data_IF_526023585228
#
_entry.id   IF_526023585228
#
_cell.length_a   1.000
_cell.length_b   1.000
_cell.length_c   1.000
_cell.angle_alpha   90.00
_cell.angle_beta   90.00
_cell.angle_gamma   90.00
#
_symmetry.space_group_name_H-M   'P 1'
#
loop_
_entity.id
_entity.type
_entity.pdbx_description
1 polymer ?
#
# COMPACT_ATOMS: atom_id res chain seq x y z
N UNK A 1 -8.90 -10.57 11.70
CA UNK A 1 -7.65 -10.50 11.08
C UNK A 1 -7.81 -10.48 8.96
N UNK A 2 -9.13 -10.76 8.50
CA UNK A 2 -8.53 -10.81 7.31
C UNK A 2 -9.03 -9.24 6.32
N UNK A 3 -8.98 -8.22 7.01
CA UNK A 3 -8.46 -7.21 6.55
C UNK A 3 -7.27 -6.83 6.14
N UNK A 4 -6.02 -7.16 7.04
CA UNK A 4 -4.55 -7.58 7.28
C UNK A 4 -4.38 -8.73 6.30
N UNK A 5 -5.28 -9.18 6.29
CA UNK A 5 -4.44 -11.15 5.21
C UNK A 5 -5.02 -10.40 3.73
N UNK A 6 -6.13 -9.56 3.50
CA UNK A 6 -6.23 -8.79 2.28
C UNK A 6 -5.20 -8.20 1.87
N UNK A 7 -4.69 -7.44 2.70
CA UNK A 7 -3.59 -6.52 2.30
C UNK A 7 -2.59 -6.99 1.75
N UNK A 8 -1.88 -8.24 2.62
CA UNK A 8 -0.80 -8.80 1.99
C UNK A 8 -1.10 -9.34 0.77
N UNK A 9 -2.53 -10.13 0.65
CA UNK A 9 -2.81 -10.34 -0.67
C UNK A 9 -2.01 -9.68 -2.02
N UNK A 10 -2.72 -8.46 -1.46
CA UNK A 10 -2.97 -7.33 -2.67
C UNK A 10 -0.84 -7.02 -3.10
N UNK A 11 -0.39 -6.56 -2.07
CA UNK A 11 0.82 -6.35 -1.70
C UNK A 11 1.78 -7.81 -2.24
N UNK A 12 1.50 -8.70 -2.22
CA UNK A 12 2.25 -10.13 -2.64
C UNK A 12 1.92 -9.69 -4.82
N UNK A 13 0.64 -9.28 -5.13
CA UNK A 13 0.11 -9.88 -6.33
C UNK A 13 1.07 -8.13 -6.73
N UNK A 14 1.09 -7.02 -6.43
CA UNK A 14 1.09 -6.00 -7.52
C UNK A 14 2.91 -5.26 -6.58
N UNK A 15 3.51 -5.72 -5.60
CA UNK A 15 5.02 -5.48 -5.41
C UNK A 15 5.82 -6.87 -5.39
N UNK A 16 5.83 -7.81 -4.39
CA UNK A 16 6.69 -8.67 -4.46
C UNK A 16 6.56 -9.56 -5.52
N UNK A 17 5.54 -9.88 -6.49
CA UNK A 17 5.64 -10.68 -7.15
C UNK A 17 5.98 -9.94 -8.67
N UNK A 18 6.19 -8.66 -8.60
CA UNK A 18 6.40 -7.75 -9.80
C UNK A 18 7.63 -6.98 -10.04
N UNK A 19 8.12 -6.72 -8.68
CA UNK A 19 9.63 -6.40 -8.29
C UNK A 19 10.76 -6.72 -8.53
N UNK A 20 11.75 -6.24 -8.78
CA UNK A 20 12.96 -6.76 -8.47
C UNK A 20 13.78 -6.06 -7.24
N UNK A 21 14.62 -7.11 -6.83
CA UNK A 21 14.96 -5.93 -5.62
C UNK A 21 16.58 -6.15 -5.37
N UNK A 22 17.82 -5.50 -5.94
CA UNK A 22 19.16 -5.92 -6.41
C UNK A 22 19.94 -5.26 -5.05
N UNK A 23 19.01 -4.95 -3.74
CA UNK A 23 20.15 -4.57 -2.03
C UNK A 23 18.94 -4.23 -1.37
N UNK A 24 18.86 -4.44 0.12
CA UNK A 24 18.08 -4.10 1.14
C UNK A 24 17.50 -2.74 0.80
N UNK A 25 18.25 -1.97 0.64
CA UNK A 25 18.10 -0.19 0.41
C UNK A 25 17.17 -0.03 -0.88
N UNK A 26 17.52 -0.95 -2.11
CA UNK A 26 16.33 -0.58 -2.92
C UNK A 26 15.26 -1.00 -2.95
N UNK A 27 15.15 -2.20 -1.56
CA UNK A 27 13.91 -3.25 -1.74
C UNK A 27 12.97 -1.89 -0.75
N UNK A 28 13.96 -1.21 0.23
CA UNK A 28 13.27 -0.42 1.34
C UNK A 28 12.95 1.21 0.52
N UNK A 29 13.32 1.91 -0.49
CA UNK A 29 13.37 2.43 -1.40
C UNK A 29 11.91 2.18 -2.14
N UNK A 30 11.64 1.41 -2.61
CA UNK A 30 10.83 0.55 -3.57
C UNK A 30 9.58 0.35 -2.63
N UNK A 31 9.42 0.14 -1.71
CA UNK A 31 8.80 -0.02 -0.51
C UNK A 31 8.14 1.15 -0.01
N UNK A 32 8.38 2.13 0.32
CA UNK A 32 8.05 3.55 0.62
C UNK A 32 7.24 4.00 -0.40
N UNK A 33 8.09 4.12 -1.97
CA UNK A 33 7.02 4.08 -2.98
C UNK A 33 5.52 3.70 -2.96
N UNK A 34 5.99 2.25 -2.72
CA UNK A 34 4.27 1.43 -2.89
C UNK A 34 3.48 2.37 -2.06
N UNK A 35 4.18 1.84 -0.58
CA UNK A 35 3.33 2.32 0.55
C UNK A 35 2.75 3.82 0.24
N UNK A 36 3.25 4.97 -0.23
CA UNK A 36 2.99 5.88 -0.21
C UNK A 36 1.95 5.61 -1.74
N UNK A 37 2.08 5.34 -2.64
CA UNK A 37 0.93 5.19 -3.46
C UNK A 37 -0.25 4.53 -3.26
N UNK A 38 0.11 3.49 -2.28
CA UNK A 38 -1.81 2.81 -1.78
C UNK A 38 -1.73 3.66 -0.69
N UNK A 39 -1.27 4.32 0.08
CA UNK A 39 -2.11 4.99 1.16
C UNK A 39 -2.47 6.36 0.58
N UNK A 40 -1.92 7.12 -0.68
CA UNK A 40 -2.78 7.63 -1.01
C UNK A 40 -3.51 8.08 -2.40
N UNK A 41 -3.98 6.84 -2.91
CA UNK A 41 -4.66 6.12 -3.58
C UNK A 41 -6.30 6.34 -3.58
N UNK A 42 -7.27 6.99 -4.15
CA UNK A 42 -8.74 6.71 -4.07
C UNK A 42 -9.09 5.63 -3.85
N UNK A 43 -10.26 5.13 -3.07
CA UNK A 43 -10.78 3.65 -3.11
C UNK A 43 -12.09 3.68 -2.88
N UNK A 44 -12.98 3.23 -3.60
CA UNK A 44 -14.27 2.81 -3.68
C UNK A 44 -14.86 2.79 -2.30
N UNK A 45 -14.64 1.92 -1.81
CA UNK A 45 -14.75 1.54 0.06
C UNK A 45 -14.49 2.69 0.78
N UNK A 46 -13.39 3.60 0.84
CA UNK A 46 -13.49 4.52 1.54
C UNK A 46 -14.58 5.72 0.89
N UNK A 47 -15.48 5.86 0.21
CA UNK A 47 -16.49 6.56 -0.50
C UNK A 47 -15.16 7.70 -1.38
N UNK A 48 -14.82 6.69 -2.23
CA UNK A 48 -13.15 7.77 -3.45
C UNK A 48 -12.41 8.72 -2.01
N UNK A 49 -12.26 8.18 -1.22
CA UNK A 49 -11.33 9.15 -0.34
C UNK A 49 -9.67 7.87 -0.15
N UNK A 50 -8.80 8.86 -0.16
CA UNK A 50 -7.53 7.61 0.00
C UNK A 50 -7.93 7.40 1.37
N UNK A 51 -6.82 6.11 1.95
CA UNK A 51 -6.61 5.62 3.21
C UNK A 51 -6.09 6.83 3.95
N UNK A 52 -5.28 7.54 3.84
CA UNK A 52 -5.07 9.32 4.47
C UNK A 52 -5.57 9.94 4.68
N UNK A 53 -6.17 10.63 3.54
CA UNK A 53 -7.50 10.99 3.49
C UNK A 53 -8.83 11.01 4.26
N UNK A 54 -8.90 9.78 4.54
CA UNK A 54 -9.87 8.96 5.38
C UNK A 54 -9.57 9.03 6.98
N UNK A 55 -8.05 8.63 7.10
CA UNK A 55 -7.95 8.72 8.32
C UNK A 55 -7.65 9.73 9.20
N UNK A 56 -7.25 10.91 8.41
CA UNK A 56 -7.52 12.69 9.22
C UNK A 56 -8.46 12.86 9.40
N UNK A 57 -9.74 12.14 8.49
CA UNK A 57 -11.00 12.45 9.56
C UNK A 57 -11.48 12.40 10.59
N UNK A 58 -10.60 11.34 11.41
CA UNK A 58 -10.81 10.20 12.24
C UNK A 58 -9.41 10.67 13.53
N UNK A 59 -8.46 11.61 13.21
CA UNK A 59 -7.99 12.39 14.53
C UNK A 59 -8.39 14.11 14.79
#
# INVERSE_FOLDING_TARGET
NGKVERSHREDQKRFYSSRRFYSLDDFSKQLAVHNRRSNNFPMRPLAWLSPNDFAVQFV
#
